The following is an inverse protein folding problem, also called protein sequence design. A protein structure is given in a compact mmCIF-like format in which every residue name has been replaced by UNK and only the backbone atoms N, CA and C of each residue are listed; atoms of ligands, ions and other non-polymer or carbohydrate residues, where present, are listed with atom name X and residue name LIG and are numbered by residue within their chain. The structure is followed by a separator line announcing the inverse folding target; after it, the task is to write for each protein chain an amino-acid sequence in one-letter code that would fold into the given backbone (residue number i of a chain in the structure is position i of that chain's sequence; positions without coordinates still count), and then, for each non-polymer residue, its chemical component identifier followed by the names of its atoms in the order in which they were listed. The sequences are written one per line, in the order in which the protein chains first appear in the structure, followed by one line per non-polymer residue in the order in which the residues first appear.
data_IF_225780077866
#
_entry.id   IF_225780077866
#
_cell.length_a   1.000
_cell.length_b   1.000
_cell.length_c   1.000
_cell.angle_alpha   90.00
_cell.angle_beta   90.00
_cell.angle_gamma   90.00
#
_symmetry.space_group_name_H-M   'P 1'
#
loop_
_entity.id
_entity.type
_entity.pdbx_description
1 polymer ?
#
# COMPACT_ATOMS: atom_id res chain seq x y z
N UNK A 1 12.64 8.58 16.85
CA UNK A 1 11.83 9.29 16.00
C UNK A 1 10.58 9.97 16.68
N UNK A 2 10.04 9.50 17.63
CA UNK A 2 8.95 10.28 18.39
C UNK A 2 10.16 11.49 19.33
N UNK A 3 10.99 11.46 19.71
CA UNK A 3 11.75 12.31 20.20
C UNK A 3 12.00 13.49 19.37
N UNK A 4 12.08 13.29 18.06
CA UNK A 4 12.25 14.35 17.09
C UNK A 4 10.84 15.02 16.83
N UNK A 5 9.49 14.57 16.95
CA UNK A 5 8.64 15.25 16.87
C UNK A 5 8.09 15.69 18.05
N UNK A 6 8.83 15.67 19.03
CA UNK A 6 8.22 15.80 20.26
C UNK A 6 8.01 17.78 20.30
N UNK A 7 8.67 18.40 19.34
CA UNK A 7 7.98 19.88 19.52
C UNK A 7 6.79 19.83 18.88
N UNK A 8 6.40 19.07 17.78
CA UNK A 8 4.90 19.19 17.57
C UNK A 8 4.10 18.06 18.47
N UNK A 9 4.09 17.41 19.04
CA UNK A 9 3.60 16.56 19.80
C UNK A 9 2.63 17.31 20.98
N UNK A 10 3.18 19.01 21.40
CA UNK A 10 2.13 19.78 22.24
C UNK A 10 1.30 20.63 21.28
N UNK A 11 1.81 20.82 20.02
CA UNK A 11 0.52 21.02 19.11
C UNK A 11 -0.82 19.99 18.55
N UNK A 12 0.01 19.19 18.22
CA UNK A 12 -0.83 17.85 17.56
C UNK A 12 -2.19 17.32 19.05
N UNK A 13 -1.56 17.54 20.17
CA UNK A 13 -2.42 17.17 21.24
C UNK A 13 -3.62 18.26 21.13
N UNK A 14 -3.52 19.09 21.13
CA UNK A 14 -4.58 20.00 21.04
C UNK A 14 -5.59 20.06 19.88
N UNK A 15 -5.56 19.43 18.97
CA UNK A 15 -6.37 18.57 18.10
C UNK A 15 -7.20 16.99 18.17
N UNK A 16 -5.61 16.50 19.08
CA UNK A 16 -6.41 15.00 19.16
C UNK A 16 -5.83 14.69 20.92
N UNK A 17 -6.98 14.86 21.25
CA UNK A 17 -6.96 14.89 22.97
C UNK A 17 -6.69 12.92 23.19
N UNK A 18 -5.61 13.00 23.83
CA UNK A 18 -5.39 11.36 24.30
C UNK A 18 -6.33 11.15 24.94
N UNK A 19 -6.70 9.99 24.24
CA UNK A 19 -7.48 9.08 25.49
C UNK A 19 -7.81 9.10 26.58
N UNK A 20 -8.43 8.76 27.49
CA UNK A 20 -8.47 9.48 29.29
C UNK A 20 -7.74 7.57 29.43
N UNK A 21 -6.63 7.32 30.46
CA UNK A 21 -5.91 6.51 30.22
C UNK A 21 -7.62 5.81 31.41
N UNK A 22 -7.89 4.16 30.64
CA UNK A 22 -9.26 3.62 31.54
C UNK A 22 -8.27 3.23 33.45
N UNK A 23 -9.51 3.95 34.01
CA UNK A 23 -9.08 3.71 35.59
C UNK A 23 -8.84 2.48 35.90
N UNK A 24 -7.88 2.00 36.41
CA UNK A 24 -7.64 0.32 36.96
C UNK A 24 -9.01 -0.13 37.52
N UNK A 25 -9.39 -1.49 36.92
CA UNK A 25 -10.50 -1.65 37.22
C UNK A 25 -10.72 -2.25 39.08
N UNK A 26 -11.60 -1.28 39.58
CA UNK A 26 -11.69 -1.66 40.73
C UNK A 26 -13.11 -2.62 40.55
N UNK A 27 -12.27 -3.96 41.20
CA UNK A 27 -13.46 -5.24 41.24
C UNK A 27 -14.66 -5.05 41.49
N UNK A 28 -16.01 -5.15 40.75
CA UNK A 28 -17.09 -5.60 41.69
C UNK A 28 -17.87 -4.66 40.81
N UNK A 29 -17.79 -3.67 39.86
CA UNK A 29 -19.70 -2.84 39.17
C UNK A 29 -19.79 -3.72 38.05
N UNK A 30 -20.59 -3.87 37.44
CA UNK A 30 -21.01 -3.86 36.28
C UNK A 30 -20.45 -3.11 35.06
N UNK A 31 -20.19 -3.55 33.99
CA UNK A 31 -19.31 -2.66 32.90
C UNK A 31 -20.53 -1.12 32.50
N UNK A 32 -20.41 -0.31 32.85
CA UNK A 32 -21.20 0.88 32.54
C UNK A 32 -21.46 1.24 31.48
N UNK A 33 -22.17 1.08 30.44
CA UNK A 33 -22.53 0.97 29.07
C UNK A 33 -21.33 1.87 28.49
N UNK A 34 -20.72 1.20 27.20
CA UNK A 34 -19.21 2.33 26.59
C UNK A 34 -19.74 3.20 26.47
N UNK A 35 -19.15 4.72 26.63
CA UNK A 35 -19.45 5.69 26.55
C UNK A 35 -18.52 6.02 25.02
N UNK A 36 -19.23 5.98 23.81
CA UNK A 36 -19.33 6.13 22.60
C UNK A 36 -18.54 7.29 22.17
N UNK A 37 -17.09 6.55 22.59
CA UNK A 37 -16.04 7.78 22.21
C UNK A 37 -15.48 7.43 20.78
N UNK A 38 -15.64 9.10 20.84
CA UNK A 38 -15.48 9.57 19.37
C UNK A 38 -14.40 9.49 18.63
N UNK A 39 -14.38 8.11 17.91
CA UNK A 39 -12.98 8.39 17.45
C UNK A 39 -13.02 8.73 16.00
N UNK A 40 -12.04 9.75 16.23
CA UNK A 40 -11.34 10.60 15.52
C UNK A 40 -10.79 10.12 13.67
N UNK A 41 -11.09 10.47 12.72
CA UNK A 41 -10.85 10.55 11.53
C UNK A 41 -9.59 11.56 11.34
N UNK A 42 -8.59 11.07 10.66
CA UNK A 42 -7.83 12.13 10.41
C UNK A 42 -7.16 11.94 8.95
N UNK A 43 -6.69 13.06 8.36
CA UNK A 43 -6.26 13.36 6.77
C UNK A 43 -4.77 14.01 7.40
N UNK A 44 -3.71 13.45 6.84
CA UNK A 44 -2.65 14.10 6.50
C UNK A 44 -1.91 14.58 5.48
N UNK A 45 -1.49 15.74 5.68
CA UNK A 45 -0.91 16.44 3.95
C UNK A 45 0.49 16.59 4.21
N UNK A 46 1.22 15.80 3.97
CA UNK A 46 2.58 16.44 4.29
C UNK A 46 3.49 16.60 3.42
N UNK A 47 4.46 17.63 3.40
CA UNK A 47 5.45 17.77 2.76
C UNK A 47 6.20 16.56 2.31
N UNK A 48 6.76 16.48 1.25
CA UNK A 48 7.43 15.79 0.50
C UNK A 48 8.69 14.62 1.21
N UNK A 49 9.15 15.56 1.85
CA UNK A 49 10.57 15.15 2.97
C UNK A 49 9.73 13.89 4.25
N UNK A 50 8.67 15.24 4.64
CA UNK A 50 7.95 14.35 5.69
C UNK A 50 7.26 12.95 5.55
N UNK A 51 6.59 13.00 4.27
CA UNK A 51 5.94 11.85 3.38
C UNK A 51 6.98 10.84 3.32
N UNK A 52 7.94 10.63 3.43
CA UNK A 52 8.99 9.37 3.49
C UNK A 52 9.15 8.66 4.97
N UNK A 53 8.55 9.52 6.09
CA UNK A 53 8.40 8.72 7.33
C UNK A 53 7.55 8.30 7.69
N UNK A 54 7.33 7.36 8.52
CA UNK A 54 6.06 6.49 9.12
C UNK A 54 5.25 7.33 10.51
N UNK A 55 5.06 8.90 10.06
CA UNK A 55 4.27 10.12 10.76
C UNK A 55 2.92 9.28 11.71
N UNK A 56 1.88 8.34 10.66
CA UNK A 56 1.07 7.88 11.36
C UNK A 56 1.19 6.66 12.44
N UNK A 57 2.54 6.30 12.75
CA UNK A 57 3.01 5.35 13.70
C UNK A 57 3.34 6.27 14.98
N UNK A 58 2.94 7.57 14.82
CA UNK A 58 3.25 8.33 15.81
C UNK A 58 2.03 7.99 17.13
N UNK A 59 2.38 8.24 18.41
CA UNK A 59 1.42 8.19 19.60
C UNK A 59 0.21 8.65 19.62
N UNK A 60 0.44 10.46 19.10
CA UNK A 60 -0.38 10.95 19.45
C UNK A 60 -1.30 10.78 18.11
N UNK A 61 -1.28 9.96 17.47
CA UNK A 61 -2.41 9.26 16.58
C UNK A 61 -3.27 8.45 17.09
N UNK A 62 -2.61 7.02 18.36
CA UNK A 62 -3.48 6.63 18.74
C UNK A 62 -5.26 6.47 19.22
N UNK A 63 -5.14 7.91 19.24
CA UNK A 63 -7.05 8.28 19.64
C UNK A 63 -7.35 8.38 18.24
N UNK A 64 -6.95 8.33 16.91
CA UNK A 64 -8.15 7.94 15.92
C UNK A 64 -8.04 6.71 15.43
N UNK A 65 -9.45 6.53 15.02
CA UNK A 65 -9.76 5.49 14.55
C UNK A 65 -9.54 4.74 13.23
N UNK A 66 -9.23 5.78 12.06
CA UNK A 66 -8.48 5.71 10.57
C UNK A 66 -7.50 6.78 10.58
N UNK A 67 -6.93 6.88 10.05
CA UNK A 67 -5.40 7.75 9.74
C UNK A 67 -5.26 7.37 8.23
N UNK A 68 -5.22 8.93 7.44
CA UNK A 68 -4.80 8.70 5.94
C UNK A 68 -4.12 9.63 5.17
N UNK A 69 -3.34 9.67 4.10
CA UNK A 69 -2.79 10.47 3.51
C UNK A 69 -3.47 11.22 2.58
N UNK A 70 -3.06 12.15 2.14
CA UNK A 70 -3.32 12.58 0.90
C UNK A 70 -2.60 13.41 0.29
N UNK A 71 -2.83 14.40 -1.03
CA UNK A 71 -1.75 14.86 -1.79
C UNK A 71 -2.42 16.38 -1.62
N UNK A 72 -3.23 16.52 -1.97
CA UNK A 72 -3.82 18.14 -1.70
C UNK A 72 -5.10 18.27 -1.10
N UNK A 73 -5.64 19.39 -0.50
CA UNK A 73 -7.11 19.37 -0.29
C UNK A 73 -8.27 19.38 -1.11
N UNK A 74 -7.43 19.62 -2.07
CA UNK A 74 -8.38 20.06 -3.61
C UNK A 74 -8.66 18.58 -3.98
N UNK A 75 -7.60 17.40 -4.29
CA UNK A 75 -7.80 15.84 -4.58
C UNK A 75 -9.14 15.66 -3.45
N UNK A 76 -8.57 15.72 -2.13
CA UNK A 76 -9.54 15.25 -1.15
C UNK A 76 -11.11 15.99 -1.36
N UNK A 77 -11.52 17.34 -1.66
CA UNK A 77 -12.60 17.99 -1.49
C UNK A 77 -13.30 17.51 -2.70
N UNK A 78 -12.54 17.01 -3.77
CA UNK A 78 -13.21 16.79 -5.36
C UNK A 78 -13.77 14.99 -4.87
N UNK A 79 -12.93 14.06 -4.28
CA UNK A 79 -13.13 13.58 -4.16
C UNK A 79 -14.49 12.97 -3.38
N UNK A 80 -14.28 13.63 -1.84
CA UNK A 80 -15.53 14.23 -1.01
C UNK A 80 -16.64 14.33 -2.16
N UNK A 81 -16.71 15.52 -3.03
CA UNK A 81 -17.92 16.22 -3.60
C UNK A 81 -18.22 15.18 -5.03
N UNK A 82 -17.43 13.85 -4.93
CA UNK A 82 -17.67 13.02 -5.83
C UNK A 82 -18.72 12.05 -4.90
N UNK A 83 -18.21 12.22 -3.99
CA UNK A 83 -19.33 10.96 -2.89
C UNK A 83 -20.37 11.45 -2.20
N UNK A 84 -20.57 12.72 -2.63
CA UNK A 84 -21.78 14.01 -2.05
C UNK A 84 -23.25 13.50 -2.37
N UNK A 85 -23.62 12.35 -1.90
CA UNK A 85 -25.26 11.71 -2.15
C UNK A 85 -24.90 9.84 -2.71
N UNK A 86 -23.75 9.50 -2.87
CA UNK A 86 -23.44 7.94 -2.67
C UNK A 86 -22.92 7.67 -2.07
N UNK A 87 -23.50 6.50 -1.61
CA UNK A 87 -22.64 5.77 -0.26
C UNK A 87 -21.24 5.08 -0.42
N UNK A 88 -20.45 5.17 0.49
CA UNK A 88 -18.77 5.12 0.19
C UNK A 88 -18.49 3.80 -0.64
N UNK A 89 -17.94 4.39 -1.55
CA UNK A 89 -17.34 3.38 -2.58
C UNK A 89 -17.37 1.60 -2.03
N UNK A 90 -18.61 1.14 -2.02
CA UNK A 90 -18.35 -0.40 -2.10
C UNK A 90 -17.23 -1.52 -3.06
N UNK A 91 -16.23 -1.61 -2.28
CA UNK A 91 -15.09 -1.99 -2.91
C UNK A 91 -16.12 -4.03 -3.25
N UNK A 92 -16.30 -4.30 -4.18
CA UNK A 92 -16.24 -5.96 -4.51
C UNK A 92 -15.61 -6.55 -4.67
N UNK A 93 -15.08 -7.06 -3.23
CA UNK A 93 -13.71 -8.19 -2.93
C UNK A 93 -13.74 -8.72 -4.27
N UNK A 94 -14.89 -9.54 -4.91
CA UNK A 94 -15.17 -10.39 -5.56
C UNK A 94 -14.20 -9.81 -6.89
N UNK A 95 -14.52 -8.44 -7.60
CA UNK A 95 -14.03 -7.91 -8.74
C UNK A 95 -12.68 -7.12 -8.42
N UNK A 96 -12.00 -8.29 -7.91
CA UNK A 96 -10.98 -7.62 -7.88
C UNK A 96 -9.73 -8.54 -8.91
N UNK A 97 -8.43 -7.64 -9.33
CA UNK A 97 -7.37 -8.19 -10.18
C UNK A 97 -6.53 -8.44 -9.18
N UNK A 98 -5.28 -9.06 -9.84
CA UNK A 98 -3.92 -9.29 -9.10
C UNK A 98 -2.79 -9.38 -10.00
N UNK A 99 -1.79 -8.72 -9.86
CA UNK A 99 -0.36 -8.72 -10.46
C UNK A 99 0.76 -8.99 -9.19
N UNK A 100 1.13 -9.99 -9.38
CA UNK A 100 1.74 -10.71 -8.36
C UNK A 100 3.30 -11.37 -9.26
N UNK A 101 4.36 -10.71 -8.56
CA UNK A 101 5.70 -10.88 -9.13
C UNK A 101 5.78 -11.14 -10.41
N UNK A 102 5.62 -10.02 -11.17
CA UNK A 102 5.31 -9.86 -12.48
C UNK A 102 6.51 -10.98 -13.44
N UNK A 103 7.58 -11.11 -12.82
CA UNK A 103 8.81 -11.65 -13.78
C UNK A 103 8.86 -12.80 -12.93
N UNK A 104 8.71 -13.57 -12.17
CA UNK A 104 8.80 -14.69 -11.48
C UNK A 104 10.67 -14.57 -11.06
N UNK A 105 10.76 -13.52 -9.92
CA UNK A 105 11.76 -12.89 -9.30
C UNK A 105 11.87 -13.48 -8.30
N UNK A 106 11.18 -13.83 -7.64
CA UNK A 106 11.06 -14.96 -6.04
C UNK A 106 10.45 -16.36 -6.25
N UNK A 107 11.50 -16.79 -7.54
CA UNK A 107 11.29 -18.47 -7.48
C UNK A 107 12.41 -19.47 -6.41
N UNK A 108 11.78 -20.35 -6.15
CA UNK A 108 12.86 -21.37 -5.56
C UNK A 108 14.37 -21.57 -5.62
N UNK A 109 14.35 -21.18 -7.31
CA UNK A 109 15.51 -21.43 -8.22
C UNK A 109 16.68 -19.96 -7.75
N UNK A 110 15.90 -18.86 -7.37
CA UNK A 110 16.34 -18.11 -6.82
C UNK A 110 17.21 -17.91 -5.93
N UNK A 111 16.68 -18.89 -4.60
CA UNK A 111 17.21 -18.81 -3.40
C UNK A 111 18.34 -20.07 -3.41
N UNK A 112 18.76 -20.59 -4.42
CA UNK A 112 19.91 -21.65 -4.52
C UNK A 112 21.38 -21.20 -4.59
N UNK A 113 21.55 -19.54 -5.11
CA UNK A 113 22.65 -19.10 -5.38
C UNK A 113 23.75 -18.77 -4.36
N UNK A 114 25.16 -18.81 -4.97
CA UNK A 114 26.42 -18.44 -3.75
C UNK A 114 26.15 -17.76 -3.03
N UNK A 115 25.95 -17.36 -1.50
CA UNK A 115 25.74 -16.74 -0.43
C UNK A 115 24.83 -16.67 0.30
N UNK A 116 23.51 -17.26 -0.87
CA UNK A 116 22.17 -16.99 -0.14
C UNK A 116 22.19 -17.84 1.40
N UNK A 117 21.42 -17.24 2.26
CA UNK A 117 20.64 -17.67 3.57
C UNK A 117 19.49 -18.41 2.87
N UNK A 118 19.64 -19.52 3.98
CA UNK A 118 18.13 -20.78 3.35
C UNK A 118 16.80 -19.59 3.49
N UNK A 119 15.92 -20.38 2.54
CA UNK A 119 15.01 -19.46 2.29
C UNK A 119 14.10 -20.04 3.34
N UNK A 120 13.43 -19.21 4.01
CA UNK A 120 12.05 -19.22 5.64
C UNK A 120 10.96 -19.33 5.43
N UNK A 121 11.01 -18.78 4.02
CA UNK A 121 9.12 -18.03 3.51
C UNK A 121 8.52 -18.56 1.92
N UNK A 122 7.73 -19.28 1.70
CA UNK A 122 7.55 -19.49 0.69
C UNK A 122 7.78 -18.83 -0.68
N UNK A 123 7.90 -19.31 -2.01
CA UNK A 123 7.84 -18.08 -3.21
C UNK A 123 6.57 -16.85 -2.89
N UNK A 124 6.75 -16.07 -3.10
CA UNK A 124 5.73 -15.05 -3.47
C UNK A 124 4.23 -15.42 -4.01
N UNK A 125 4.36 -16.32 -5.40
CA UNK A 125 3.44 -16.59 -5.92
C UNK A 125 2.98 -17.85 -5.94
N UNK A 126 3.61 -18.83 -5.06
CA UNK A 126 2.68 -19.98 -4.00
C UNK A 126 2.31 -19.50 -2.72
N UNK A 127 2.54 -18.67 -2.01
CA UNK A 127 2.35 -17.73 -0.87
C UNK A 127 0.63 -17.18 -1.23
N UNK A 128 1.00 -16.38 -2.77
CA UNK A 128 0.22 -15.90 -2.77
C UNK A 128 -1.40 -16.54 -2.84
N UNK A 129 -0.98 -18.02 -3.90
CA UNK A 129 -2.20 -18.72 -4.09
C UNK A 129 -2.33 -19.70 -3.10
N UNK A 130 -2.17 -19.60 -1.96
CA UNK A 130 -2.45 -20.77 -0.61
C UNK A 130 -3.06 -20.13 -0.04
N UNK A 131 -3.09 -18.65 0.57
CA UNK A 131 -3.47 -18.02 1.21
C UNK A 131 -4.05 -16.92 1.32
N UNK A 132 -3.97 -16.27 0.11
CA UNK A 132 -4.79 -15.07 0.07
C UNK A 132 -5.34 -15.55 -1.51
N UNK A 133 -5.40 -15.99 -2.54
CA UNK A 133 -6.17 -16.02 -3.77
C UNK A 133 -7.41 -17.42 -3.49
N UNK A 134 -6.78 -18.36 -2.31
CA UNK A 134 -7.65 -19.78 -2.11
C UNK A 134 -8.86 -19.57 -1.52
N UNK A 135 -8.15 -18.38 -0.07
CA UNK A 135 -9.35 -17.43 0.77
C UNK A 135 -10.40 -16.64 0.17
N UNK A 136 -9.54 -15.81 -0.51
CA UNK A 136 -10.72 -14.61 -0.80
C UNK A 136 -10.73 -14.70 -2.52
N UNK A 137 -10.05 -15.04 -3.14
CA UNK A 137 -9.47 -14.61 -4.83
C UNK A 137 -9.90 -15.71 -5.75
N UNK A 138 -11.17 -16.59 -5.49
CA UNK A 138 -11.70 -17.55 -6.34
C UNK A 138 -12.04 -16.70 -7.71
N UNK A 139 -12.37 -15.52 -7.84
CA UNK A 139 -12.80 -14.95 -8.90
C UNK A 139 -12.04 -14.14 -9.90
N UNK A 140 -10.78 -13.66 -8.90
CA UNK A 140 -10.21 -12.75 -9.26
C UNK A 140 -9.10 -13.23 -10.31
N UNK A 141 -8.97 -12.31 -11.27
CA UNK A 141 -8.22 -12.24 -12.76
C UNK A 141 -6.75 -11.72 -12.80
N UNK A 142 -6.08 -11.96 -13.34
CA UNK A 142 -4.81 -11.61 -12.79
C UNK A 142 -3.42 -12.05 -13.85
N UNK A 143 -2.29 -11.80 -13.62
CA UNK A 143 -0.94 -11.59 -13.96
C UNK A 143 -0.10 -12.58 -12.90
N UNK A 144 0.38 -13.57 -12.52
CA UNK A 144 1.31 -13.91 -11.82
C UNK A 144 2.59 -14.71 -12.44
N UNK A 145 3.44 -14.37 -11.78
CA UNK A 145 4.76 -14.60 -13.14
C UNK A 145 5.35 -15.80 -12.70
N UNK A 146 5.47 -16.30 -13.93
CA UNK A 146 6.55 -18.25 -13.81
C UNK A 146 7.67 -17.86 -14.49
N UNK A 147 8.24 -16.39 -14.63
CA UNK A 147 9.67 -16.52 -14.85
C UNK A 147 9.96 -16.87 -16.52
N UNK A 148 9.31 -17.09 -17.13
CA UNK A 148 9.38 -17.25 -18.70
C UNK A 148 8.27 -16.58 -19.48
N UNK A 149 7.55 -15.86 -19.00
CA UNK A 149 6.79 -14.70 -19.66
C UNK A 149 6.67 -13.81 -19.14
N UNK A 150 6.90 -12.54 -19.21
CA UNK A 150 6.69 -11.00 -18.22
C UNK A 150 5.65 -10.69 -19.44
N UNK A 151 4.59 -10.46 -18.79
CA UNK A 151 3.53 -9.48 -19.16
C UNK A 151 3.31 -8.09 -19.66
N UNK A 152 2.97 -7.84 -21.05
CA UNK A 152 3.39 -6.17 -21.64
C UNK A 152 2.78 -5.27 -21.03
N UNK A 153 2.77 -3.82 -21.55
CA UNK A 153 2.37 -2.68 -20.96
C UNK A 153 0.95 -2.55 -21.19
N UNK A 154 0.39 -3.47 -22.31
CA UNK A 154 -0.97 -3.89 -22.77
C UNK A 154 -2.04 -4.49 -21.88
N UNK A 155 -1.25 -5.71 -21.98
CA UNK A 155 -2.13 -6.44 -21.13
C UNK A 155 -1.96 -5.83 -19.49
N UNK A 156 -1.07 -5.34 -19.05
CA UNK A 156 -1.40 -4.75 -18.09
C UNK A 156 -2.11 -3.16 -17.73
N UNK A 157 -2.04 -2.63 -18.71
CA UNK A 157 -3.58 -1.35 -18.73
C UNK A 157 -4.89 -1.84 -19.08
N UNK A 158 -4.65 -3.33 -19.51
CA UNK A 158 -6.31 -4.25 -20.23
C UNK A 158 -6.37 -4.51 -18.73
N UNK A 159 -5.80 -5.09 -17.70
CA UNK A 159 -5.82 -5.83 -16.68
C UNK A 159 -6.84 -4.50 -15.58
N UNK A 160 -6.14 -3.05 -15.18
CA UNK A 160 -6.17 -2.56 -14.70
C UNK A 160 -7.56 -1.27 -14.81
N UNK A 161 -8.25 -1.86 -16.14
CA UNK A 161 -8.81 -1.08 -16.90
C UNK A 161 -10.14 -1.64 -16.45
N UNK A 162 -10.06 -3.40 -15.92
CA UNK A 162 -11.08 -4.05 -15.96
C UNK A 162 -11.43 -4.09 -14.51
N UNK A 163 -10.74 -3.82 -14.11
CA UNK A 163 -10.59 -4.33 -12.26
C UNK A 163 -11.46 -3.21 -11.54
N UNK A 164 -12.30 -3.32 -10.77
CA UNK A 164 -12.52 -2.55 -9.36
C UNK A 164 -11.93 -1.91 -8.52
N UNK A 165 -10.92 -3.64 -7.86
CA UNK A 165 -9.97 -3.12 -7.05
C UNK A 165 -8.55 -3.78 -7.67
N UNK A 166 -7.46 -3.72 -7.32
CA UNK A 166 -6.14 -4.06 -7.73
C UNK A 166 -5.71 -4.40 -6.61
N UNK A 167 -4.75 -5.40 -6.83
CA UNK A 167 -3.69 -6.24 -5.88
C UNK A 167 -2.11 -6.38 -6.67
N UNK A 168 -1.45 -5.32 -6.13
CA UNK A 168 0.02 -5.25 -6.59
C UNK A 168 0.85 -6.30 -5.57
N UNK A 169 1.40 -7.70 -5.90
CA UNK A 169 2.37 -7.42 -4.65
C UNK A 169 3.42 -8.59 -4.93
N UNK A 170 4.82 -7.57 -5.30
CA UNK A 170 5.45 -8.24 -5.67
C UNK A 170 7.10 -7.29 -5.42
N UNK A 171 8.08 -7.74 -5.95
CA UNK A 171 9.25 -7.28 -5.27
C UNK A 171 9.37 -5.88 -6.11
N UNK A 172 11.09 -5.70 -5.29
CA UNK A 172 10.85 -4.09 -6.04
C UNK A 172 10.03 -2.87 -5.92
N UNK A 173 9.67 -2.19 -6.88
CA UNK A 173 9.07 -0.75 -6.76
C UNK A 173 7.87 -1.46 -7.94
N UNK A 174 6.37 -1.10 -7.79
CA UNK A 174 5.88 -1.54 -8.43
C UNK A 174 6.22 -0.88 -10.02
N UNK A 175 6.36 0.74 -9.88
CA UNK A 175 6.51 1.76 -11.37
C UNK A 175 7.82 1.20 -11.76
N UNK A 176 8.72 0.29 -10.99
CA UNK A 176 9.73 -0.15 -12.12
C UNK A 176 9.69 -1.30 -12.82
N UNK A 177 8.51 -2.12 -12.68
CA UNK A 177 7.96 -2.91 -13.69
C UNK A 177 6.66 -2.57 -14.52
N UNK A 178 6.18 -1.61 -14.33
CA UNK A 178 4.59 -0.76 -14.99
C UNK A 178 5.09 0.33 -15.18
N UNK A 179 5.13 0.74 -15.92
CA UNK A 179 6.00 2.07 -15.92
C UNK A 179 5.11 3.13 -16.24
N UNK A 180 4.84 4.38 -15.31
CA UNK A 180 4.39 5.39 -14.69
C UNK A 180 3.26 5.86 -15.98
N UNK A 181 3.46 6.16 -17.06
CA UNK A 181 3.25 6.16 -18.56
C UNK A 181 1.94 5.51 -18.54
N UNK A 182 1.80 4.12 -18.14
CA UNK A 182 1.20 2.82 -18.56
C UNK A 182 -0.39 2.92 -17.42
N UNK A 183 0.19 3.02 -16.05
CA UNK A 183 -0.41 3.47 -15.40
C UNK A 183 -1.24 4.86 -15.34
N UNK A 184 -0.49 5.70 -15.64
CA UNK A 184 -1.52 7.00 -15.80
C UNK A 184 -1.82 7.30 -16.92
N UNK A 185 -2.02 5.73 -18.41
CA UNK A 185 -2.86 6.10 -19.63
C UNK A 185 -4.00 5.22 -19.57
N UNK A 186 -3.64 4.64 -18.49
CA UNK A 186 -4.92 3.07 -18.14
C UNK A 186 -6.68 4.12 -17.60
N UNK A 187 -7.50 3.09 -17.84
CA UNK A 187 -8.58 4.20 -17.55
C UNK A 187 -9.06 3.35 -16.26
N UNK A 188 -8.97 3.85 -15.10
CA UNK A 188 -9.07 3.64 -13.68
C UNK A 188 -10.41 3.95 -13.67
N UNK A 189 -11.14 4.73 -14.51
CA UNK A 189 -12.55 4.86 -13.41
C UNK A 189 -13.46 4.04 -12.59
N UNK A 190 -13.39 2.68 -12.93
CA UNK A 190 -13.63 1.56 -12.64
C UNK A 190 -13.19 1.29 -11.48
N UNK A 191 -11.69 1.53 -10.74
CA UNK A 191 -11.20 1.15 -9.96
C UNK A 191 -11.26 2.25 -8.39
N UNK A 192 -11.85 1.74 -7.83
CA UNK A 192 -12.51 2.15 -6.20
C UNK A 192 -11.22 1.81 -5.33
N UNK A 193 -10.58 1.18 -5.61
CA UNK A 193 -9.41 0.96 -4.34
C UNK A 193 -7.81 -0.07 -5.11
N UNK A 194 -6.73 0.20 -4.79
CA UNK A 194 -5.65 -0.61 -4.83
C UNK A 194 -4.79 -0.65 -3.73
N UNK A 195 -4.52 -2.16 -3.56
CA UNK A 195 -3.59 -2.54 -2.34
C UNK A 195 -2.13 -2.57 -3.40
N UNK A 196 -1.01 -2.04 -3.03
CA UNK A 196 -0.07 -1.72 -3.19
C UNK A 196 1.37 -2.32 -2.34
N UNK A 197 1.51 -3.99 -2.71
CA UNK A 197 2.38 -4.56 -1.61
C UNK A 197 3.92 -4.95 -2.37
N UNK A 198 4.54 -3.30 -2.72
CA UNK A 198 6.15 -3.45 -2.92
C UNK A 198 6.81 -3.36 -1.90
N UNK A 199 8.15 -2.82 -2.37
CA UNK A 199 9.53 -2.49 -1.72
C UNK A 199 10.11 -3.88 -0.84
N UNK A 200 9.29 -5.03 -1.04
CA UNK A 200 10.27 -5.85 -0.52
C UNK A 200 11.23 -6.25 -1.88
N UNK A 201 12.48 -6.96 -1.28
CA UNK A 201 13.53 -6.92 -2.54
C UNK A 201 14.28 -8.39 -2.19
N UNK A 202 14.58 -8.83 -2.94
CA UNK A 202 15.72 -10.11 -3.14
C UNK A 202 16.82 -9.60 -4.00
N UNK A 203 18.11 -10.26 -4.00
CA UNK A 203 19.57 -9.94 -4.67
C UNK A 203 19.20 -9.64 -6.27
N UNK A 204 17.96 -10.85 -7.09
CA UNK A 204 18.16 -10.62 -8.23
C UNK A 204 17.42 -9.50 -8.49
N UNK A 205 16.53 -9.22 -8.29
CA UNK A 205 15.49 -8.30 -8.48
C UNK A 205 16.39 -6.30 -8.05
N UNK A 206 17.02 -6.43 -7.05
CA UNK A 206 17.93 -5.62 -6.76
C UNK A 206 19.05 -5.12 -7.75
N UNK A 207 19.58 -6.50 -8.56
CA UNK A 207 20.62 -5.98 -9.29
C UNK A 207 19.97 -5.76 -10.25
N UNK A 208 18.86 -6.57 -10.64
CA UNK A 208 18.04 -5.99 -12.15
C UNK A 208 17.85 -4.32 -12.15
N UNK A 209 17.06 -3.93 -10.84
CA UNK A 209 16.39 -2.35 -10.95
C UNK A 209 17.97 -1.58 -10.41
N UNK A 210 19.02 -2.08 -9.97
CA UNK A 210 20.39 -1.16 -10.32
C UNK A 210 21.36 -0.70 -11.96
N UNK A 211 20.68 -1.91 -12.61
CA UNK A 211 21.25 -2.16 -13.62
C UNK A 211 20.11 -0.84 -15.01
N UNK A 212 19.14 -1.24 -14.65
CA UNK A 212 18.04 -0.80 -15.14
C UNK A 212 18.08 0.92 -14.99
N UNK A 213 18.47 1.37 -13.15
CA UNK A 213 18.41 2.74 -13.26
C UNK A 213 19.69 3.58 -13.72
N UNK A 214 20.79 2.74 -13.88
CA UNK A 214 21.41 2.96 -14.09
C UNK A 214 21.50 3.56 -16.04
N UNK A 215 20.45 3.21 -16.27
CA UNK A 215 20.12 3.87 -18.11
C UNK A 215 18.97 5.01 -17.78
N UNK A 216 18.39 5.04 -16.81
CA UNK A 216 17.29 5.78 -17.07
C UNK A 216 17.51 7.23 -16.03
N UNK A 217 17.11 8.33 -17.23
CA UNK A 217 16.71 9.75 -16.71
C UNK A 217 16.47 10.01 -14.93
N UNK A 218 17.01 11.12 -14.65
CA UNK A 218 16.87 11.00 -13.11
C UNK A 218 15.46 12.19 -12.81
N UNK A 219 14.77 12.14 -13.39
CA UNK A 219 13.26 12.12 -13.80
C UNK A 219 12.28 11.24 -13.75
N UNK A 220 12.67 9.95 -14.60
CA UNK A 220 12.09 9.01 -15.34
C UNK A 220 12.11 8.11 -13.77
N UNK A 221 13.24 8.12 -13.17
CA UNK A 221 13.59 7.43 -11.71
C UNK A 221 12.84 7.79 -10.88
N UNK A 222 12.54 9.48 -11.08
CA UNK A 222 11.85 9.92 -9.89
C UNK A 222 10.54 9.51 -9.56
N UNK A 223 9.84 8.94 -10.62
CA UNK A 223 8.28 8.56 -11.26
C UNK A 223 7.93 7.47 -10.20
N UNK A 224 9.09 6.72 -10.13
CA UNK A 224 9.78 5.39 -9.82
C UNK A 224 9.63 5.18 -8.24
N UNK A 225 9.86 5.95 -7.87
CA UNK A 225 10.13 6.53 -5.77
C UNK A 225 8.63 6.57 -5.22
N UNK A 226 8.41 6.21 -4.36
CA UNK A 226 6.82 6.29 -3.60
C UNK A 226 7.01 7.74 -2.89
N UNK A 227 8.39 8.65 -3.21
CA UNK A 227 8.18 9.96 -2.78
C UNK A 227 9.18 10.59 -3.61
N UNK A 228 8.40 12.01 -4.57
CA UNK A 228 9.26 12.57 -5.74
C UNK A 228 10.50 13.34 -4.78
N UNK A 229 11.83 12.75 -5.22
CA UNK A 229 13.06 13.76 -5.27
C UNK A 229 13.36 15.45 -5.26
#
# INVERSE_FOLDING_TARGET
MEDFFRPLESLLQQFFPAKPAQPASQKGKPPAKDSTTELYQGLLLLDKHLAMLPIEALRVFQSCSALARDFSLHTSFNRQARGEGEEAPKVNLAAMSFIVDIRGEDSAKAATGRGQVGRTAPPLVEDFHTSIKATYGAQWRGVAGDGEKVASDAEMAQLMQASQGLLYYGLGRMLSYIPAGVVAGANLSKCNFAMVMDKANNIPAAERQKYIDNRKHGAARALESSVAA
#
